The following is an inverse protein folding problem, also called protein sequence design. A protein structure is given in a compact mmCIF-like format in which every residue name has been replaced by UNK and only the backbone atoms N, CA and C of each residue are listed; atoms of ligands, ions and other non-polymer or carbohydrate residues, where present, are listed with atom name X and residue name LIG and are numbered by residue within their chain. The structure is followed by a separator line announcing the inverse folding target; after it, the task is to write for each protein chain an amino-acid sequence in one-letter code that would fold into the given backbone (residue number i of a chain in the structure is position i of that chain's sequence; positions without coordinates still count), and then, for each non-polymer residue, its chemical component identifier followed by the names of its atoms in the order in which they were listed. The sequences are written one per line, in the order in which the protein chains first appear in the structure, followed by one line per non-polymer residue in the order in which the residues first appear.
data_IF_150670969233
#
_entry.id   IF_150670969233
#
_cell.length_a   1.000
_cell.length_b   1.000
_cell.length_c   1.000
_cell.angle_alpha   90.00
_cell.angle_beta   90.00
_cell.angle_gamma   90.00
#
_symmetry.space_group_name_H-M   'P 1'
#
loop_
_entity.id
_entity.type
_entity.pdbx_description
1 polymer ?
#
# COMPACT_ATOMS: atom_id res chain seq x y z
N UNK A 1 28.78 48.98 38.76
CA UNK A 1 28.32 47.76 37.66
C UNK A 1 28.67 46.37 38.55
N UNK A 2 27.50 45.84 39.19
CA UNK A 2 27.65 44.83 39.61
C UNK A 2 27.53 43.72 38.15
N UNK A 3 28.28 42.92 37.77
CA UNK A 3 28.44 42.26 36.62
C UNK A 3 28.07 40.70 37.33
N UNK A 4 26.57 40.61 37.29
CA UNK A 4 25.71 39.14 37.37
C UNK A 4 26.88 37.91 36.58
N UNK A 5 27.31 36.88 37.56
CA UNK A 5 28.17 36.01 37.00
C UNK A 5 26.88 34.93 36.95
N UNK A 6 26.89 35.30 35.16
CA UNK A 6 25.92 33.69 35.02
C UNK A 6 26.18 32.31 35.17
N UNK A 7 25.81 31.69 35.84
CA UNK A 7 26.25 30.41 36.58
C UNK A 7 25.96 29.24 35.47
N UNK A 8 26.69 29.07 34.40
CA UNK A 8 26.84 27.53 33.59
C UNK A 8 26.63 26.53 34.60
N UNK A 9 25.28 26.07 34.92
CA UNK A 9 24.71 24.77 35.20
C UNK A 9 25.21 23.98 33.75
N UNK A 10 26.45 22.84 34.00
CA UNK A 10 26.82 21.67 33.14
C UNK A 10 25.69 20.49 33.67
N UNK A 11 25.35 20.04 32.67
CA UNK A 11 24.42 18.40 32.24
C UNK A 11 25.46 17.55 33.36
N UNK A 12 24.32 16.84 34.71
CA UNK A 12 24.97 15.65 35.12
C UNK A 12 25.45 14.39 34.25
N UNK A 13 26.48 13.70 34.52
CA UNK A 13 26.49 12.54 33.85
C UNK A 13 25.47 11.16 34.62
N UNK A 14 24.96 11.55 35.81
CA UNK A 14 23.32 10.32 35.74
C UNK A 14 22.10 11.00 35.30
N UNK A 15 22.09 12.75 34.77
CA UNK A 15 21.12 12.87 34.38
C UNK A 15 21.05 12.39 32.42
N UNK A 16 22.18 12.18 31.95
CA UNK A 16 22.63 11.64 30.53
C UNK A 16 21.92 10.00 31.02
N UNK A 17 22.43 9.33 31.95
CA UNK A 17 22.29 8.08 32.38
C UNK A 17 20.65 7.88 32.07
N UNK A 18 20.30 8.31 33.48
CA UNK A 18 18.48 8.04 33.05
C UNK A 18 17.96 8.67 32.19
N UNK A 19 18.68 9.43 30.79
CA UNK A 19 17.81 9.68 29.50
C UNK A 19 17.61 8.29 28.84
N UNK A 20 19.07 8.36 28.55
CA UNK A 20 19.44 7.00 27.95
C UNK A 20 18.00 5.63 28.73
N UNK A 21 18.36 5.24 29.69
CA UNK A 21 17.35 4.86 30.34
C UNK A 21 16.23 4.96 29.72
N UNK A 22 15.61 5.99 30.10
CA UNK A 22 13.96 6.49 29.74
C UNK A 22 13.78 5.88 28.02
N UNK A 23 14.25 6.29 27.92
CA UNK A 23 14.67 6.06 25.99
C UNK A 23 14.57 4.42 25.79
N UNK A 24 15.40 3.76 26.32
CA UNK A 24 15.60 2.46 26.08
C UNK A 24 14.16 1.36 26.47
N UNK A 25 13.70 1.97 27.56
CA UNK A 25 12.42 1.72 27.96
C UNK A 25 10.80 1.99 26.95
N UNK A 26 11.24 2.93 26.67
CA UNK A 26 10.05 3.28 25.79
C UNK A 26 10.06 2.69 24.44
N UNK A 27 12.11 2.63 23.38
CA UNK A 27 11.78 2.06 22.57
C UNK A 27 11.05 0.07 22.58
N UNK A 28 11.76 0.23 23.74
CA UNK A 28 11.31 -1.72 23.74
C UNK A 28 9.85 -2.15 23.53
N UNK A 29 9.39 -0.45 24.21
CA UNK A 29 7.64 -0.86 23.83
C UNK A 29 7.13 -0.61 22.86
N UNK A 30 7.60 0.40 22.31
CA UNK A 30 7.12 0.99 21.04
C UNK A 30 7.72 0.49 19.72
N UNK A 31 9.03 0.01 19.41
CA UNK A 31 9.39 -0.92 18.23
C UNK A 31 8.46 -2.00 17.74
N UNK A 32 8.27 -2.86 18.64
CA UNK A 32 7.05 -4.16 18.14
C UNK A 32 5.88 -3.32 17.88
N UNK A 33 5.15 -2.58 18.61
CA UNK A 33 3.97 -1.94 17.83
C UNK A 33 4.01 -1.43 16.64
N UNK A 34 4.92 -0.28 16.47
CA UNK A 34 5.33 0.34 15.19
C UNK A 34 5.30 -0.74 13.70
N UNK A 35 5.85 -1.91 14.18
CA UNK A 35 6.39 -3.07 12.77
C UNK A 35 5.18 -3.38 12.75
N UNK A 36 4.16 -3.88 13.60
CA UNK A 36 2.83 -4.53 13.16
C UNK A 36 1.67 -3.66 12.43
N UNK A 37 1.93 -2.20 13.17
CA UNK A 37 1.06 -1.07 12.37
C UNK A 37 1.85 -1.39 10.40
N UNK A 38 3.10 -0.87 10.55
CA UNK A 38 3.69 -0.87 9.20
C UNK A 38 3.07 -2.07 7.97
N UNK A 39 3.22 -3.30 8.95
CA UNK A 39 2.73 -4.49 8.06
C UNK A 39 1.17 -4.30 7.69
N UNK A 40 0.37 -3.77 8.66
CA UNK A 40 -0.96 -3.69 8.64
C UNK A 40 -1.89 -2.66 7.87
N UNK A 41 -0.75 -1.65 7.72
CA UNK A 41 -0.62 -0.37 6.95
C UNK A 41 -0.84 -0.85 5.21
N UNK A 42 0.28 -1.75 5.53
CA UNK A 42 0.52 -2.22 3.43
C UNK A 42 -0.55 -3.33 3.88
N UNK A 43 -0.98 -4.30 4.14
CA UNK A 43 -1.74 -5.35 3.86
C UNK A 43 -3.31 -4.10 3.47
N UNK A 44 -3.77 -3.05 4.38
CA UNK A 44 -4.66 -2.10 3.68
C UNK A 44 -4.42 -1.79 3.06
N UNK A 45 -3.29 -1.24 2.19
CA UNK A 45 -2.79 -0.30 0.87
C UNK A 45 -3.60 -1.56 -0.32
N UNK A 46 -2.75 -2.90 -0.22
CA UNK A 46 -2.71 -3.57 -1.54
C UNK A 46 -4.27 -3.69 -1.47
N UNK A 47 -5.25 -4.26 -0.47
CA UNK A 47 -6.36 -4.41 -0.37
C UNK A 47 -6.97 -3.43 -0.98
N UNK A 48 -7.12 -1.84 -0.81
CA UNK A 48 -7.50 -1.31 -1.05
C UNK A 48 -7.07 -0.63 -2.63
N UNK A 49 -6.15 -1.01 -3.50
CA UNK A 49 -5.77 -0.64 -4.50
C UNK A 49 -6.55 -2.18 -5.57
N UNK A 50 -6.54 -3.72 -4.94
CA UNK A 50 -7.21 -4.36 -5.31
C UNK A 50 -8.63 -4.49 -5.30
N UNK A 51 -9.49 -3.53 -4.78
CA UNK A 51 -10.63 -3.05 -4.42
C UNK A 51 -10.91 -1.75 -5.93
N UNK A 52 -10.23 -1.30 -5.74
CA UNK A 52 -9.56 -0.12 -6.69
C UNK A 52 -9.83 -1.08 -8.61
N UNK A 53 -9.15 -1.66 -8.57
CA UNK A 53 -8.99 -2.98 -9.65
C UNK A 53 -10.30 -3.21 -9.95
N UNK A 54 -10.68 -3.89 -8.80
CA UNK A 54 -12.16 -4.18 -8.99
C UNK A 54 -13.69 -3.68 -9.95
N UNK A 55 -13.27 -2.57 -9.21
CA UNK A 55 -14.41 -1.90 -9.09
C UNK A 55 -13.78 -0.61 -11.07
N UNK A 56 -12.88 -0.65 -11.38
CA UNK A 56 -12.30 -0.27 -12.29
C UNK A 56 -12.84 -1.25 -13.83
N UNK A 57 -12.93 -2.56 -13.33
CA UNK A 57 -13.06 -3.61 -14.53
C UNK A 57 -14.58 -3.49 -14.29
N UNK A 58 -15.42 -3.35 -13.39
CA UNK A 58 -16.79 -3.12 -13.32
C UNK A 58 -17.26 -2.34 -14.38
N UNK A 59 -16.61 -0.70 -14.50
CA UNK A 59 -17.02 0.21 -14.77
C UNK A 59 -16.87 0.28 -16.46
N UNK A 60 -15.46 -0.81 -16.38
CA UNK A 60 -15.23 -0.78 -17.75
C UNK A 60 -15.81 -1.73 -18.58
N UNK A 61 -16.46 -3.04 -18.22
CA UNK A 61 -17.01 -4.14 -18.31
C UNK A 61 -18.35 -3.66 -19.22
N UNK A 62 -19.25 -2.58 -18.32
CA UNK A 62 -20.41 -2.24 -18.61
C UNK A 62 -20.07 -1.44 -19.67
N UNK A 63 -18.88 -0.28 -19.72
CA UNK A 63 -19.30 1.01 -20.52
C UNK A 63 -18.80 0.48 -21.88
N UNK A 64 -17.65 -1.22 -22.06
CA UNK A 64 -17.59 -1.81 -23.30
C UNK A 64 -18.45 -2.79 -23.58
N UNK A 65 -18.90 -3.18 -23.15
CA UNK A 65 -20.35 -4.08 -23.47
C UNK A 65 -21.60 -3.53 -23.80
N UNK A 66 -21.09 -2.18 -23.69
CA UNK A 66 -22.57 -0.94 -24.04
C UNK A 66 -21.48 -0.74 -25.60
N UNK A 67 -20.76 -0.31 -25.82
CA UNK A 67 -20.19 -0.02 -26.79
C UNK A 67 -18.59 -0.27 -27.02
N UNK A 68 -17.80 -1.05 -27.50
CA UNK A 68 -16.67 -1.28 -27.58
C UNK A 68 -15.72 -0.35 -27.70
N UNK A 69 -16.08 0.90 -28.56
CA UNK A 69 -15.48 2.10 -28.86
C UNK A 69 -15.50 2.79 -27.11
N UNK A 70 -15.45 2.71 -26.18
CA UNK A 70 -15.83 3.04 -24.48
C UNK A 70 -15.32 2.08 -23.76
N UNK A 71 -14.16 2.04 -22.91
CA UNK A 71 -13.48 1.71 -22.40
C UNK A 71 -12.07 0.93 -23.17
N UNK A 72 -11.57 -0.43 -22.55
CA UNK A 72 -10.41 -0.95 -22.82
C UNK A 72 -10.85 -2.37 -23.06
N UNK A 73 -10.27 -3.49 -24.13
CA UNK A 73 -10.67 -4.76 -24.20
C UNK A 73 -9.98 -5.39 -22.74
N UNK A 74 -10.43 -6.34 -22.30
CA UNK A 74 -9.79 -7.23 -21.07
C UNK A 74 -10.17 -8.55 -21.40
N UNK A 75 -8.26 -9.36 -22.04
CA UNK A 75 -8.46 -10.85 -21.85
C UNK A 75 -7.42 -11.45 -20.99
N UNK A 76 -6.89 -10.52 -20.42
CA UNK A 76 -5.80 -10.56 -19.25
C UNK A 76 -6.11 -9.83 -17.64
N UNK A 77 -5.81 -10.58 -16.67
CA UNK A 77 -5.83 -10.20 -15.34
C UNK A 77 -4.93 -8.67 -15.23
N UNK A 78 -3.28 -8.36 -16.50
CA UNK A 78 -2.87 -7.58 -16.26
C UNK A 78 -3.48 -6.38 -17.44
N UNK A 79 -4.46 -6.68 -18.30
CA UNK A 79 -5.17 -5.67 -19.15
C UNK A 79 -6.16 -4.82 -18.15
N UNK A 80 -6.53 -5.40 -17.07
CA UNK A 80 -7.09 -4.73 -15.95
C UNK A 80 -6.78 -3.10 -15.31
N UNK A 81 -5.33 -3.48 -15.29
CA UNK A 81 -4.42 -1.74 -15.02
C UNK A 81 -4.80 -0.78 -15.84
N UNK A 82 -5.32 -1.60 -17.34
CA UNK A 82 -5.71 -0.23 -18.63
C UNK A 82 -7.20 0.21 -18.40
N UNK A 83 -7.33 -0.15 -17.63
CA UNK A 83 -9.35 0.37 -17.22
C UNK A 83 -8.92 1.17 -15.88
N UNK A 84 -7.97 1.37 -15.06
CA UNK A 84 -7.46 2.32 -13.80
C UNK A 84 -7.84 4.21 -14.57
N UNK A 85 -8.21 4.84 -14.42
CA UNK A 85 -7.52 6.45 -14.39
C UNK A 85 -6.33 6.90 -14.28
N UNK A 86 -5.62 6.16 -12.95
CA UNK A 86 -4.13 6.48 -12.99
C UNK A 86 -3.79 5.53 -13.01
N UNK A 87 -1.96 5.25 -13.02
CA UNK A 87 -1.56 4.06 -13.94
C UNK A 87 -1.14 3.31 -12.10
N UNK A 88 -1.03 2.15 -11.81
CA UNK A 88 -0.87 0.99 -10.59
C UNK A 88 0.57 2.14 -10.14
N UNK A 89 0.70 2.01 -8.80
CA UNK A 89 1.64 2.62 -8.00
C UNK A 89 2.83 1.58 -8.39
N UNK A 90 4.28 2.34 -8.30
CA UNK A 90 5.54 2.08 -8.95
C UNK A 90 5.81 0.66 -7.59
N UNK A 91 5.97 -0.86 -8.64
CA UNK A 91 6.44 -2.06 -7.47
C UNK A 91 5.41 -2.35 -7.69
N UNK A 92 4.25 -2.50 -7.74
CA UNK A 92 2.89 -2.83 -7.97
C UNK A 92 2.76 -4.08 -9.37
N UNK A 93 2.28 -5.54 -9.04
CA UNK A 93 2.25 -5.95 -10.58
C UNK A 93 1.11 -6.73 -10.26
N UNK A 94 0.52 -7.30 -11.09
CA UNK A 94 -0.42 -8.19 -11.58
C UNK A 94 -0.07 -9.27 -12.23
N UNK A 95 -0.54 -10.56 -11.68
CA UNK A 95 -0.26 -11.62 -11.99
C UNK A 95 -1.15 -12.14 -13.30
N UNK A 96 -0.61 -12.51 -14.39
CA UNK A 96 -1.17 -12.96 -16.00
C UNK A 96 -2.25 -13.94 -15.33
N UNK A 97 -3.14 -13.73 -15.90
CA UNK A 97 -4.23 -14.83 -15.48
C UNK A 97 -5.70 -14.56 -17.56
N UNK A 98 -5.74 -15.57 -17.71
CA UNK A 98 -6.38 -15.34 -18.96
C UNK A 98 -7.90 -15.27 -18.15
N UNK A 99 -8.66 -14.26 -18.92
CA UNK A 99 -9.71 -14.09 -18.55
C UNK A 99 -10.41 -14.14 -19.45
N UNK A 100 -11.84 -15.15 -19.92
CA UNK A 100 -12.90 -15.43 -20.62
C UNK A 100 -13.35 -14.14 -20.82
N UNK A 101 -14.20 -13.92 -22.50
CA UNK A 101 -14.90 -12.79 -22.87
C UNK A 101 -16.19 -13.03 -22.21
N UNK A 102 -17.13 -11.77 -21.77
CA UNK A 102 -18.27 -12.07 -20.30
C UNK A 102 -18.14 -13.28 -19.55
N UNK A 103 -16.96 -13.26 -18.97
CA UNK A 103 -15.93 -14.17 -17.47
C UNK A 103 -15.78 -13.02 -16.38
N UNK A 104 -15.73 -13.53 -15.35
CA UNK A 104 -14.99 -13.05 -14.31
C UNK A 104 -13.85 -14.16 -13.61
N UNK A 105 -12.46 -13.72 -13.65
CA UNK A 105 -11.69 -14.59 -12.67
C UNK A 105 -11.27 -13.57 -11.77
N UNK A 106 -10.76 -14.45 -10.80
CA UNK A 106 -9.72 -13.91 -9.52
C UNK A 106 -7.99 -13.69 -9.97
N UNK A 107 -7.97 -12.36 -10.53
CA UNK A 107 -6.93 -11.89 -10.67
C UNK A 107 -6.14 -11.20 -9.16
N UNK A 108 -4.66 -11.83 -9.27
CA UNK A 108 -3.61 -11.17 -8.02
C UNK A 108 -2.81 -10.00 -8.13
N UNK A 109 -3.18 -9.38 -7.31
CA UNK A 109 -2.18 -8.04 -6.85
C UNK A 109 -0.80 -8.66 -5.98
N UNK A 110 0.17 -8.38 -6.54
CA UNK A 110 1.70 -8.43 -5.50
C UNK A 110 2.21 -7.03 -5.33
N UNK A 111 2.33 -6.17 -4.08
CA UNK A 111 3.56 -5.49 -3.84
C UNK A 111 4.88 -6.37 -3.73
N UNK A 112 5.58 -5.37 -4.90
CA UNK A 112 7.10 -5.90 -4.78
C UNK A 112 7.70 -5.26 -3.87
N UNK A 113 7.75 -4.95 -3.13
CA UNK A 113 8.91 -4.63 -1.67
C UNK A 113 8.09 -5.63 -0.62
N UNK A 114 7.43 -6.45 -0.30
CA UNK A 114 7.12 -7.58 -0.17
C UNK A 114 6.00 -9.00 -0.82
N UNK A 115 7.14 -9.72 -1.70
CA UNK A 115 6.31 -10.51 -2.53
C UNK A 115 4.97 -11.27 -1.77
N UNK A 116 4.99 -11.55 -0.72
CA UNK A 116 3.87 -12.47 0.37
C UNK A 116 2.56 -11.76 0.29
N UNK A 117 2.82 -10.29 0.39
CA UNK A 117 1.63 -9.67 0.79
C UNK A 117 0.76 -9.60 -0.32
N UNK A 118 -0.44 -10.05 -0.65
CA UNK A 118 -0.58 -10.13 -1.86
C UNK A 118 -2.60 -10.04 -1.65
N UNK A 119 -3.25 -8.95 -2.75
CA UNK A 119 -4.26 -9.21 -2.47
C UNK A 119 -5.42 -9.49 -4.33
N UNK A 120 -6.48 -10.18 -3.94
CA UNK A 120 -7.36 -10.94 -4.71
C UNK A 120 -8.55 -9.64 -5.11
N UNK A 121 -8.66 -9.80 -6.82
CA UNK A 121 -9.55 -8.67 -7.32
C UNK A 121 -10.47 -9.60 -7.89
N UNK A 122 -11.48 -8.68 -8.72
CA UNK A 122 -11.80 -9.88 -9.71
C UNK A 122 -12.09 -8.77 -10.96
N UNK A 123 -11.28 -9.21 -11.88
CA UNK A 123 -11.33 -8.62 -13.39
C UNK A 123 -12.50 -9.47 -13.91
N UNK A 124 -13.09 -8.85 -15.40
CA UNK A 124 -14.07 -8.99 -15.90
C UNK A 124 -13.66 -8.98 -17.30
N UNK A 125 -13.61 -9.84 -18.22
CA UNK A 125 -13.49 -10.06 -19.70
C UNK A 125 -14.46 -9.58 -20.56
N UNK A 126 -13.94 -8.98 -21.17
CA UNK A 126 -14.66 -8.06 -22.37
C UNK A 126 -13.67 -8.02 -23.40
N UNK A 127 -14.11 -7.66 -24.88
CA UNK A 127 -13.56 -7.63 -26.03
C UNK A 127 -13.49 -6.27 -27.01
#
# INVERSE_FOLDING_TARGET
MNKQLNRQRGFTLIELVMVIVILGILAAVAIPKFINLTADARTASVAGVAGGLGSASAINYAARSANSAKGVAVANCTDVSSALQSPLPTGWTITAGAIAADAAATCTLHDNQTPDNTATFVGLGVN
#
